data_IF_629544224366
#
_entry.id   IF_629544224366
#
_cell.length_a   1.000
_cell.length_b   1.000
_cell.length_c   1.000
_cell.angle_alpha   90.00
_cell.angle_beta   90.00
_cell.angle_gamma   90.00
#
_symmetry.space_group_name_H-M   'P 1'
#
loop_
_entity.id
_entity.type
_entity.pdbx_description
1 polymer ?
#
# COMPACT_ATOMS: atom_id res chain seq x y z
N UNK A 1 8.92 14.00 15.71
CA UNK A 1 8.61 12.60 15.97
C UNK A 1 10.51 12.33 16.49
N UNK A 2 10.45 11.66 17.87
CA UNK A 2 11.75 10.84 17.55
C UNK A 2 11.57 9.74 16.98
N UNK A 3 12.63 9.25 16.53
CA UNK A 3 12.99 7.34 16.12
C UNK A 3 13.48 6.78 16.89
N UNK A 4 13.29 5.74 17.04
CA UNK A 4 13.78 4.73 17.89
C UNK A 4 15.44 4.31 17.49
N UNK A 5 16.29 3.40 18.87
CA UNK A 5 17.59 3.04 18.66
C UNK A 5 18.31 4.64 18.22
N UNK A 6 18.19 6.10 17.82
CA UNK A 6 18.63 7.22 17.76
C UNK A 6 18.91 7.39 16.62
N UNK A 7 17.91 7.06 15.26
CA UNK A 7 17.52 6.78 14.24
C UNK A 7 17.13 8.44 13.75
N UNK A 8 17.75 9.00 12.58
CA UNK A 8 17.30 9.96 12.15
C UNK A 8 16.03 10.23 11.26
N UNK A 9 15.54 9.10 11.05
CA UNK A 9 14.73 9.08 9.92
C UNK A 9 13.71 8.22 9.81
N UNK A 10 12.24 7.55 9.17
CA UNK A 10 11.89 6.58 9.05
C UNK A 10 11.11 6.36 7.51
N UNK A 11 11.57 4.60 7.02
CA UNK A 11 11.32 4.71 6.16
C UNK A 11 10.60 2.97 5.99
N UNK A 12 9.66 3.11 4.96
CA UNK A 12 9.38 1.97 4.56
C UNK A 12 8.59 1.60 2.81
N UNK A 13 7.86 0.67 2.57
CA UNK A 13 7.69 0.03 1.44
C UNK A 13 6.42 -0.72 1.67
N UNK A 14 5.11 -0.17 1.24
CA UNK A 14 4.09 -0.86 0.80
C UNK A 14 4.14 -1.76 -0.59
N UNK A 15 4.41 -2.89 -0.68
CA UNK A 15 4.43 -3.39 -2.30
C UNK A 15 3.62 -3.97 -2.52
N UNK A 16 3.03 -3.58 -3.68
CA UNK A 16 1.34 -4.24 -3.64
C UNK A 16 1.93 -5.40 -4.75
N UNK A 17 0.44 -6.39 -5.02
CA UNK A 17 0.93 -7.49 -5.24
C UNK A 17 0.32 -7.75 -6.84
N UNK A 18 0.33 -6.49 -7.44
CA UNK A 18 -0.12 -6.53 -9.05
C UNK A 18 1.53 -6.66 -9.89
N UNK A 19 1.21 -7.40 -11.12
CA UNK A 19 2.24 -7.65 -11.88
C UNK A 19 3.39 -8.95 -11.37
N UNK A 20 3.27 -8.95 -9.57
CA UNK A 20 3.71 -10.14 -9.04
C UNK A 20 4.08 -11.26 -9.40
N UNK A 21 5.00 -11.96 -10.00
CA UNK A 21 4.61 -13.45 -10.35
C UNK A 21 6.08 -14.03 -9.33
N UNK A 22 6.46 -15.50 -9.77
CA UNK A 22 7.80 -16.03 -9.34
C UNK A 22 8.64 -15.74 -10.39
N UNK A 23 9.67 -15.72 -9.95
CA UNK A 23 11.04 -15.25 -11.05
C UNK A 23 10.95 -13.32 -11.16
N UNK A 24 10.15 -12.77 -11.22
CA UNK A 24 10.27 -11.27 -11.54
C UNK A 24 10.16 -10.44 -9.94
N UNK A 25 10.32 -10.72 -8.86
CA UNK A 25 9.98 -9.89 -7.38
C UNK A 25 11.25 -9.85 -6.73
N UNK A 26 11.86 -11.76 -6.53
CA UNK A 26 12.66 -11.99 -5.72
C UNK A 26 14.37 -11.82 -5.66
N UNK A 27 14.68 -11.37 -6.64
CA UNK A 27 15.79 -10.27 -6.54
C UNK A 27 15.84 -9.32 -5.73
N UNK A 28 14.86 -8.60 -5.78
CA UNK A 28 14.24 -7.43 -5.57
C UNK A 28 14.21 -7.58 -3.79
N UNK A 29 13.31 -8.63 -3.28
CA UNK A 29 13.75 -8.46 -1.81
C UNK A 29 15.09 -9.36 -1.18
N UNK A 30 15.56 -9.78 -2.41
CA UNK A 30 17.03 -10.13 -1.75
C UNK A 30 17.58 -9.12 -1.70
N UNK A 31 17.66 -8.08 -2.61
CA UNK A 31 18.37 -6.69 -2.01
C UNK A 31 17.81 -5.97 -0.52
N UNK A 32 16.78 -5.89 -0.98
CA UNK A 32 15.93 -5.10 0.63
C UNK A 32 16.45 -6.16 1.35
N UNK A 33 16.07 -7.61 1.57
CA UNK A 33 16.83 -8.45 2.80
C UNK A 33 18.42 -8.25 3.70
N UNK A 34 19.16 -8.38 2.26
CA UNK A 34 20.65 -8.11 2.30
C UNK A 34 20.95 -6.89 2.52
N UNK A 35 20.38 -5.83 2.79
CA UNK A 35 20.56 -4.45 3.49
C UNK A 35 19.81 -4.01 4.55
N UNK A 36 19.44 -5.21 5.37
CA UNK A 36 18.94 -5.10 6.37
C UNK A 36 17.29 -4.43 6.52
N UNK A 37 16.86 -3.78 4.91
CA UNK A 37 15.63 -3.21 4.63
C UNK A 37 13.99 -4.28 4.76
N UNK A 38 13.60 -4.31 5.71
CA UNK A 38 12.35 -4.88 6.00
C UNK A 38 11.20 -4.24 5.69
N UNK A 39 10.07 -4.40 4.75
CA UNK A 39 8.95 -4.25 4.37
C UNK A 39 8.20 -4.94 4.02
N UNK A 40 6.50 -4.14 3.62
CA UNK A 40 5.33 -5.20 3.71
C UNK A 40 5.20 -5.75 2.14
N UNK A 41 4.98 -6.91 1.80
CA UNK A 41 4.39 -7.60 0.98
C UNK A 41 3.03 -7.43 0.51
N UNK A 42 2.10 -6.58 -0.30
CA UNK A 42 0.67 -7.54 0.14
C UNK A 42 0.49 -8.50 -0.64
N UNK A 43 -0.57 -9.47 -0.91
CA UNK A 43 -1.00 -10.57 -1.81
C UNK A 43 -2.57 -10.77 -2.01
N UNK A 44 -2.85 -11.45 -2.31
CA UNK A 44 -4.13 -11.93 -2.61
C UNK A 44 -4.24 -13.30 -2.02
N UNK A 45 -4.90 -13.43 -1.06
CA UNK A 45 -5.33 -14.93 -0.37
C UNK A 45 -5.78 -16.23 -1.31
N UNK A 46 -6.74 -15.44 -2.41
CA UNK A 46 -7.67 -16.84 -2.98
C UNK A 46 -7.51 -16.16 -4.42
N UNK A 47 -7.85 -17.00 -5.28
CA UNK A 47 -8.76 -16.94 -7.14
C UNK A 47 -9.46 -16.49 -6.47
N UNK A 48 -10.17 -15.48 -7.71
CA UNK A 48 -11.91 -15.32 -7.87
C UNK A 48 -12.24 -16.76 -8.58
N UNK A 49 -13.55 -17.10 -8.50
CA UNK A 49 -13.75 -18.00 -9.09
C UNK A 49 -13.89 -18.32 -10.76
N UNK A 50 -13.33 -19.24 -10.83
CA UNK A 50 -13.09 -19.54 -12.73
C UNK A 50 -11.53 -18.51 -12.92
N UNK A 51 -11.37 -18.49 -12.41
CA UNK A 51 -9.45 -17.06 -12.38
C UNK A 51 -8.60 -18.38 -12.51
N UNK A 52 -6.94 -18.45 -13.06
CA UNK A 52 -6.07 -19.32 -12.52
C UNK A 52 -5.11 -18.48 -11.36
N UNK A 53 -5.00 -19.48 -10.62
CA UNK A 53 -3.85 -18.93 -9.39
C UNK A 53 -2.67 -17.65 -10.19
N UNK A 54 -1.95 -17.96 -11.10
CA UNK A 54 -1.37 -16.82 -11.98
C UNK A 54 -2.16 -16.49 -13.29
N UNK A 55 -1.87 -14.76 -13.04
CA UNK A 55 -2.67 -14.32 -14.43
C UNK A 55 -1.58 -13.33 -14.76
N UNK A 56 -1.95 -12.57 -15.74
CA UNK A 56 -1.22 -11.06 -16.27
C UNK A 56 -1.35 -10.01 -15.38
N UNK A 57 -2.16 -10.26 -14.42
CA UNK A 57 -2.54 -9.31 -12.82
C UNK A 57 -1.53 -9.98 -11.72
N UNK A 58 -0.83 -10.85 -11.83
CA UNK A 58 -0.09 -11.14 -10.37
C UNK A 58 -0.46 -12.79 -10.32
N UNK A 59 0.06 -13.32 -9.60
CA UNK A 59 -0.20 -14.35 -8.57
C UNK A 59 -0.78 -14.34 -7.38
N UNK A 60 -1.79 -15.28 -6.88
CA UNK A 60 -2.26 -15.09 -5.83
C UNK A 60 -1.84 -16.55 -4.63
N UNK A 61 -1.81 -16.11 -3.56
CA UNK A 61 -0.89 -17.60 -2.44
C UNK A 61 -1.72 -18.74 -3.00
N UNK A 62 -2.85 -19.32 -3.76
CA UNK A 62 -3.06 -20.63 -4.51
C UNK A 62 -2.15 -20.74 -5.62
N UNK A 63 -0.99 -19.96 -6.11
CA UNK A 63 0.12 -20.57 -6.74
C UNK A 63 1.52 -21.03 -6.05
N UNK A 64 1.32 -22.39 -5.34
CA UNK A 64 2.18 -22.99 -4.74
C UNK A 64 3.50 -22.20 -4.70
N UNK A 65 4.13 -21.86 -5.92
CA UNK A 65 5.57 -21.34 -6.01
C UNK A 65 6.10 -20.00 -5.29
N UNK A 66 4.60 -19.10 -5.80
CA UNK A 66 4.47 -17.75 -5.33
C UNK A 66 3.93 -17.88 -3.86
N UNK A 67 3.26 -18.88 -3.54
CA UNK A 67 3.03 -18.75 -1.42
C UNK A 67 4.32 -19.29 -1.10
N UNK A 68 4.92 -19.72 -1.56
CA UNK A 68 6.36 -20.23 -0.67
C UNK A 68 7.28 -19.15 -0.67
N UNK A 69 7.34 -18.52 -1.59
CA UNK A 69 8.56 -17.21 -1.78
C UNK A 69 7.78 -16.01 -0.98
N UNK A 70 6.51 -16.04 -0.66
CA UNK A 70 5.64 -15.21 0.19
C UNK A 70 5.71 -15.43 1.92
N UNK A 71 5.81 -16.89 2.27
CA UNK A 71 6.39 -17.73 3.49
C UNK A 71 7.52 -17.87 3.40
N UNK A 72 8.89 -17.39 2.56
CA UNK A 72 9.97 -17.21 2.87
C UNK A 72 10.22 -15.83 3.24
N UNK A 73 9.62 -14.77 2.61
CA UNK A 73 9.42 -13.59 3.06
C UNK A 73 8.84 -13.06 4.48
N UNK A 74 7.70 -13.63 4.99
CA UNK A 74 7.17 -13.79 6.05
C UNK A 74 8.44 -14.27 7.03
N UNK A 75 9.19 -15.43 7.04
CA UNK A 75 10.38 -16.02 7.93
C UNK A 75 11.20 -14.84 7.81
N UNK A 76 11.57 -14.50 6.81
CA UNK A 76 12.75 -13.41 6.60
C UNK A 76 12.35 -12.35 7.24
N UNK A 77 11.42 -11.61 8.17
CA UNK A 77 10.87 -11.01 8.87
C UNK A 77 10.19 -9.51 7.67
N UNK A 78 9.67 -9.67 6.78
CA UNK A 78 9.16 -8.67 5.98
C UNK A 78 7.67 -8.66 6.48
N UNK A 79 6.52 -7.89 6.43
CA UNK A 79 5.14 -7.98 6.48
C UNK A 79 4.69 -8.70 5.54
N UNK A 80 3.78 -9.61 6.16
CA UNK A 80 2.41 -9.66 4.86
C UNK A 80 1.18 -8.85 5.20
N UNK A 81 0.71 -7.82 3.88
CA UNK A 81 -0.24 -6.98 3.58
C UNK A 81 -1.41 -7.83 3.11
N UNK A 82 -2.36 -7.41 2.80
CA UNK A 82 -3.71 -7.70 1.83
C UNK A 82 -3.72 -6.62 0.94
N UNK A 83 -4.23 -6.97 -0.15
CA UNK A 83 -4.19 -6.78 -1.39
C UNK A 83 -5.60 -6.92 -1.98
N UNK A 84 -7.12 -6.78 -0.96
CA UNK A 84 -8.10 -7.49 -1.47
C UNK A 84 -8.26 -8.83 -1.36
N UNK A 85 -9.51 -10.07 -1.77
CA UNK A 85 -9.13 -10.84 -1.68
C UNK A 85 -8.28 -11.69 -3.24
N UNK A 86 -8.85 -11.16 -4.14
CA UNK A 86 -7.88 -11.30 -5.26
C UNK A 86 -7.77 -9.86 -6.06
N UNK A 87 -7.05 -10.16 -7.53
CA UNK A 87 -6.90 -9.48 -8.31
C UNK A 87 -8.59 -8.61 -9.05
N UNK A 88 -9.50 -9.89 -8.70
CA UNK A 88 -10.98 -9.57 -9.17
C UNK A 88 -12.13 -9.20 -7.77
N UNK A 89 -13.02 -8.92 -8.45
CA UNK A 89 -13.90 -8.27 -7.28
C UNK A 89 -15.01 -10.15 -6.74
N UNK A 90 -14.65 -10.40 -5.55
CA UNK A 90 -15.64 -11.40 -5.07
C UNK A 90 -16.84 -10.76 -4.08
N UNK A 91 -17.51 -11.76 -3.53
CA UNK A 91 -18.85 -11.42 -2.99
C UNK A 91 -18.04 -11.62 -1.48
N UNK A 92 -19.08 -10.90 -0.42
CA UNK A 92 -18.87 -11.00 1.08
C UNK A 92 -18.38 -12.22 1.62
N UNK A 93 -18.88 -13.34 1.30
CA UNK A 93 -18.72 -14.92 1.35
C UNK A 93 -17.27 -15.05 1.36
N UNK A 94 -16.95 -14.82 -0.20
CA UNK A 94 -15.69 -14.73 -0.95
C UNK A 94 -14.52 -14.02 0.05
N UNK A 95 -14.83 -12.54 0.39
CA UNK A 95 -13.57 -11.52 1.38
C UNK A 95 -13.72 -12.58 2.59
N UNK A 96 -14.50 -13.18 3.55
CA UNK A 96 -14.52 -13.69 4.79
C UNK A 96 -13.99 -14.61 4.48
N UNK A 97 -13.77 -16.07 3.21
CA UNK A 97 -12.85 -17.20 3.80
C UNK A 97 -11.50 -16.83 2.73
N UNK A 98 -11.51 -15.20 2.16
CA UNK A 98 -9.95 -15.18 1.65
C UNK A 98 -9.03 -14.51 2.75
N UNK A 99 -10.19 -13.83 3.79
CA UNK A 99 -9.11 -13.05 5.04
C UNK A 99 -8.86 -14.74 6.19
N UNK A 100 -9.72 -15.29 5.83
CA UNK A 100 -10.00 -16.13 6.72
C UNK A 100 -8.14 -17.40 6.44
N UNK A 101 -8.43 -17.48 4.87
CA UNK A 101 -7.00 -17.76 4.47
C UNK A 101 -5.96 -17.48 4.79
N UNK A 102 -6.02 -16.23 4.17
CA UNK A 102 -4.92 -15.16 4.72
C UNK A 102 -4.45 -15.86 6.47
N UNK A 103 -5.47 -15.55 7.54
CA UNK A 103 -5.08 -16.27 8.87
C UNK A 103 -4.43 -17.73 8.80
N UNK A 104 -5.16 -18.68 7.97
CA UNK A 104 -4.03 -19.69 7.82
C UNK A 104 -2.97 -19.75 7.06
N UNK A 105 -2.70 -19.06 6.51
CA UNK A 105 -0.91 -19.16 6.11
C UNK A 105 -0.66 -18.37 6.42
N UNK A 106 -0.88 -17.10 7.02
CA UNK A 106 0.05 -16.56 7.92
C UNK A 106 0.00 -16.34 9.12
N UNK A 107 -0.70 -17.18 10.03
CA UNK A 107 -0.99 -17.41 11.35
C UNK A 107 -1.35 -15.84 12.26
N UNK A 108 -1.87 -14.99 11.43
CA UNK A 108 -2.66 -13.78 11.80
C UNK A 108 -3.38 -12.95 10.65
N UNK A 109 -4.62 -12.04 11.34
CA UNK A 109 -5.12 -11.48 10.69
C UNK A 109 -4.52 -10.17 10.12
N UNK A 110 -4.42 -10.11 8.48
CA UNK A 110 -3.58 -8.77 8.03
C UNK A 110 -3.78 -7.48 8.86
N UNK A 111 -2.50 -7.14 9.04
CA UNK A 111 -2.49 -5.71 9.90
C UNK A 111 -2.64 -4.57 8.46
N UNK A 112 -1.63 -4.47 7.54
CA UNK A 112 -1.85 -3.62 6.44
C UNK A 112 -2.29 -4.07 5.30
N UNK A 113 -3.60 -2.90 4.22
CA UNK A 113 -3.86 -3.18 3.22
C UNK A 113 -3.98 -1.73 2.50
N UNK A 114 -3.63 -2.00 1.05
CA UNK A 114 -4.09 -1.31 -0.27
C UNK A 114 -5.23 -1.89 -0.87
N UNK A 115 -6.08 -1.55 -1.14
CA UNK A 115 -7.18 -1.80 -2.07
C UNK A 115 -6.49 -1.54 -3.49
N UNK A 116 -6.98 -2.77 -4.46
CA UNK A 116 -6.79 -2.91 -5.70
C UNK A 116 -7.79 -2.01 -6.56
N UNK A 117 -6.85 -1.74 -8.32
CA UNK A 117 -7.79 -0.74 -8.97
C UNK A 117 -9.12 -1.24 -9.47
N UNK A 118 -10.28 -0.58 -9.10
CA UNK A 118 -11.83 -1.04 -9.79
C UNK A 118 -11.69 -2.47 -9.57
N UNK A 119 -11.43 -2.65 -8.18
CA UNK A 119 -12.21 -4.02 -7.56
C UNK A 119 -13.54 -3.47 -7.07
N UNK A 120 -14.76 -4.31 -7.18
CA UNK A 120 -15.80 -4.36 -6.32
C UNK A 120 -16.17 -4.03 -5.00
N UNK A 121 -15.45 -4.94 -4.28
CA UNK A 121 -14.63 -4.59 -3.17
C UNK A 121 -14.38 -3.87 -2.55
N UNK A 122 -13.78 -2.87 -2.58
CA UNK A 122 -12.91 -1.68 -2.62
C UNK A 122 -13.19 -0.88 -1.36
N UNK A 123 -13.07 -0.88 -0.34
CA UNK A 123 -13.57 0.18 1.13
C UNK A 123 -13.42 1.65 0.51
N UNK A 124 -14.56 2.16 0.56
CA UNK A 124 -14.19 3.87 -0.04
C UNK A 124 -13.21 4.16 -0.97
N UNK A 125 -13.55 3.74 -1.83
CA UNK A 125 -12.35 3.84 -2.91
C UNK A 125 -12.67 4.79 -3.83
N UNK A 126 -12.43 5.52 -4.64
CA UNK A 126 -12.31 6.52 -5.71
C UNK A 126 -13.74 7.73 -5.29
N UNK A 127 -14.65 7.98 -5.62
CA UNK A 127 -15.90 9.03 -5.39
C UNK A 127 -15.51 9.11 -4.13
N UNK A 128 -16.00 7.64 -3.31
CA UNK A 128 -16.26 7.81 -1.71
C UNK A 128 -15.11 8.03 -0.84
N UNK A 129 -14.08 7.93 -1.33
CA UNK A 129 -13.09 8.28 -0.69
C UNK A 129 -13.20 10.02 -0.55
N UNK A 130 -14.03 10.71 -1.25
CA UNK A 130 -13.94 12.50 -1.10
C UNK A 130 -15.43 12.72 -0.86
N UNK A 131 -15.73 13.55 -0.31
CA UNK A 131 -16.44 14.29 0.57
C UNK A 131 -16.76 15.86 -0.43
N UNK A 132 -17.99 16.11 -0.63
CA UNK A 132 -18.88 16.84 -1.20
C UNK A 132 -18.07 18.63 -0.78
N UNK A 133 -17.66 19.46 -2.08
CA UNK A 133 -17.74 19.34 -3.52
C UNK A 133 -17.20 18.32 -3.83
N UNK A 134 -15.90 18.18 -4.04
CA UNK A 134 -14.55 17.65 -4.29
C UNK A 134 -15.45 16.14 -5.13
N UNK A 135 -15.96 15.21 -4.44
CA UNK A 135 -16.40 13.63 -5.12
C UNK A 135 -17.42 14.28 -6.38
N UNK A 136 -17.93 15.65 -6.51
CA UNK A 136 -18.78 15.78 -7.98
C UNK A 136 -17.80 16.57 -9.24
N UNK A 137 -16.79 17.04 -8.60
CA UNK A 137 -15.45 17.43 -9.70
C UNK A 137 -14.85 16.03 -10.26
N UNK A 138 -14.62 15.40 -9.32
CA UNK A 138 -14.00 13.62 -9.54
C UNK A 138 -14.64 12.96 -10.60
N UNK A 139 -15.73 13.07 -10.28
CA UNK A 139 -16.60 12.42 -11.06
C UNK A 139 -16.63 12.75 -12.06
N UNK A 140 -16.86 13.88 -12.34
CA UNK A 140 -17.06 14.86 -13.48
C UNK A 140 -15.99 14.89 -14.39
N UNK A 141 -15.02 14.84 -13.68
CA UNK A 141 -13.22 15.06 -14.09
C UNK A 141 -13.07 13.32 -14.86
N UNK A 142 -13.66 12.10 -14.23
CA UNK A 142 -13.60 10.87 -14.57
C UNK A 142 -14.70 9.83 -15.47
N UNK A 143 -15.33 11.24 -16.13
CA UNK A 143 -17.22 11.08 -16.81
C UNK A 143 -16.95 10.31 -18.20
N UNK A 144 -15.26 9.46 -18.81
CA UNK A 144 -15.23 9.16 -20.16
C UNK A 144 -15.00 7.15 -19.41
N UNK A 145 -14.79 7.17 -18.59
CA UNK A 145 -15.40 5.39 -18.20
C UNK A 145 -15.98 5.13 -16.68
N UNK A 146 -17.02 4.66 -16.82
CA UNK A 146 -18.29 3.77 -15.81
C UNK A 146 -16.98 3.70 -14.75
N UNK A 147 -17.28 4.11 -13.58
CA UNK A 147 -15.87 3.90 -12.63
C UNK A 147 -16.80 2.44 -11.82
N UNK A 148 -16.24 1.30 -12.38
CA UNK A 148 -16.63 -0.20 -11.66
C UNK A 148 -17.35 -0.05 -10.22
N UNK A 149 -17.81 -0.30 -10.06
CA UNK A 149 -18.82 -0.86 -8.41
C UNK A 149 -17.58 -0.56 -7.17
N UNK A 150 -18.67 0.08 -6.45
CA UNK A 150 -17.56 0.09 -5.12
C UNK A 150 -18.38 -0.15 -3.50
N UNK A 151 -18.34 -1.05 -3.85
CA UNK A 151 -19.48 -2.25 -2.74
C UNK A 151 -18.31 -2.43 -1.18
N UNK A 152 -17.42 -2.01 -1.01
CA UNK A 152 -16.86 -2.41 0.37
C UNK A 152 -17.82 -1.82 1.71
N UNK A 153 -18.20 -0.88 1.37
CA UNK A 153 -18.57 0.19 2.61
C UNK A 153 -20.21 0.39 2.46
N UNK A 154 -20.40 -0.04 1.38
CA UNK A 154 -22.10 0.06 0.88
C UNK A 154 -23.26 -1.26 1.46
N UNK A 155 -23.95 -1.15 2.81
CA UNK A 155 -24.97 -2.58 3.07
C UNK A 155 -25.23 -3.06 2.24
N UNK A 156 -26.01 -2.89 1.13
CA UNK A 156 -26.67 -3.35 0.27
C UNK A 156 -26.36 -3.80 -0.71
N UNK A 157 -24.69 -3.82 -0.52
CA UNK A 157 -23.68 -4.43 -2.18
C UNK A 157 -23.50 -5.98 -1.85
N UNK A 158 -23.50 -7.07 -2.98
CA UNK A 158 -22.58 -7.92 -2.75
C UNK A 158 -21.43 -7.88 -2.25
N UNK A 159 -20.95 -7.01 -2.57
CA UNK A 159 -19.63 -6.78 -2.11
C UNK A 159 -19.22 -6.35 -0.40
N UNK A 160 -20.23 -6.00 0.38
CA UNK A 160 -20.35 -5.50 1.75
C UNK A 160 -19.59 -5.97 2.28
N UNK A 161 -18.52 -5.47 3.02
CA UNK A 161 -17.39 -6.30 3.90
C UNK A 161 -16.50 -4.98 5.16
N UNK A 162 -17.53 -3.93 5.15
CA UNK A 162 -16.80 -2.97 5.94
C UNK A 162 -16.82 -3.34 7.20
N UNK A 163 -17.88 -3.72 7.65
CA UNK A 163 -17.89 -4.18 9.30
C UNK A 163 -16.72 -5.24 9.55
N UNK A 164 -16.63 -6.19 8.97
CA UNK A 164 -15.04 -7.27 8.73
C UNK A 164 -13.91 -6.44 8.53
N UNK A 165 -14.11 -5.52 7.65
CA UNK A 165 -12.75 -4.55 7.15
C UNK A 165 -12.56 -4.06 8.86
N UNK A 166 -13.85 -3.14 9.53
CA UNK A 166 -12.89 -2.86 10.93
C UNK A 166 -12.75 -3.21 11.72
N UNK A 167 -13.26 -4.63 11.96
CA UNK A 167 -12.99 -5.71 12.82
C UNK A 167 -11.49 -6.26 12.61
N UNK A 168 -11.56 -6.78 11.59
CA UNK A 168 -9.89 -7.45 11.02
C UNK A 168 -8.70 -6.35 10.58
N UNK A 169 -8.50 -5.34 9.94
CA UNK A 169 -7.63 -4.83 9.61
C UNK A 169 -7.65 -3.51 10.27
N UNK A 170 -6.05 -3.40 10.44
CA UNK A 170 -6.00 -2.41 11.45
C UNK A 170 -5.50 -0.94 10.59
N UNK A 171 -5.19 -1.26 9.37
CA UNK A 171 -4.39 0.23 8.82
C UNK A 171 -4.37 -0.03 7.01
N UNK A 172 -5.71 0.80 6.80
CA UNK A 172 -5.99 0.62 5.33
C UNK A 172 -5.60 2.12 4.46
N UNK A 173 -4.63 1.74 3.48
CA UNK A 173 -3.96 2.51 2.68
C UNK A 173 -4.77 3.58 1.78
N UNK A 174 -4.86 4.86 1.96
CA UNK A 174 -5.82 5.95 1.42
C UNK A 174 -5.38 6.73 -0.15
N UNK A 175 -5.00 7.88 0.49
CA UNK A 175 -4.23 9.06 -0.24
C UNK A 175 -2.72 8.85 -0.79
N UNK A 176 -2.64 8.78 -1.78
CA UNK A 176 -1.35 8.73 -2.50
C UNK A 176 -0.74 9.65 -2.47
N UNK A 177 0.80 10.42 -1.95
CA UNK A 177 0.95 11.87 -3.29
C UNK A 177 2.74 11.54 -3.70
N UNK A 178 3.14 12.37 -4.46
CA UNK A 178 4.08 12.66 -5.35
C UNK A 178 5.47 12.95 -4.33
N UNK A 179 5.27 13.37 -3.14
CA UNK A 179 6.72 13.90 -2.32
C UNK A 179 7.24 12.23 -1.30
N UNK A 180 8.51 12.32 -1.80
CA UNK A 180 8.98 11.50 -0.40
C UNK A 180 8.65 11.49 1.38
N UNK A 181 8.27 12.51 1.33
CA UNK A 181 7.91 12.78 2.53
C UNK A 181 6.23 12.55 3.11
N UNK A 182 6.17 11.47 3.35
CA UNK A 182 4.71 10.84 3.63
C UNK A 182 4.12 11.55 4.53
N UNK A 183 4.43 12.13 5.93
CA UNK A 183 4.52 12.96 7.00
C UNK A 183 3.52 14.25 6.55
N UNK A 184 4.32 14.73 5.75
CA UNK A 184 4.36 16.03 5.76
C UNK A 184 3.21 16.55 4.54
N UNK A 185 2.77 15.66 3.79
CA UNK A 185 1.49 15.16 2.80
C UNK A 185 -0.12 14.99 4.07
N UNK A 186 0.55 14.12 5.03
CA UNK A 186 -0.56 13.85 6.17
C UNK A 186 -0.24 14.25 7.36
N UNK A 187 0.04 14.91 8.38
CA UNK A 187 0.51 15.24 9.57
C UNK A 187 -0.40 14.29 10.69
N UNK A 188 -1.47 13.59 10.28
CA UNK A 188 -2.29 13.41 11.37
C UNK A 188 -2.56 11.54 11.09
N UNK A 189 -1.02 11.36 10.15
CA UNK A 189 -1.39 9.95 9.95
C UNK A 189 -0.87 8.69 11.29
N UNK A 190 -1.26 7.63 11.73
CA UNK A 190 -2.58 7.38 10.83
C UNK A 190 -3.59 7.91 11.74
N UNK A 191 -4.97 8.03 10.66
CA UNK A 191 -5.91 9.05 11.38
C UNK A 191 -6.91 7.93 10.90
N UNK A 192 -8.17 7.93 12.42
CA UNK A 192 -9.46 7.48 11.69
C UNK A 192 -10.36 8.62 11.52
N UNK A 193 -11.09 8.63 9.99
CA UNK A 193 -12.25 9.58 9.70
C UNK A 193 -13.60 8.98 10.03
N UNK A 194 -14.22 9.90 10.64
CA UNK A 194 -15.56 9.71 11.20
C UNK A 194 -16.74 9.43 10.00
N UNK A 195 -16.21 9.94 8.45
CA UNK A 195 -17.12 9.89 7.87
C UNK A 195 -16.67 8.23 6.64
N UNK A 196 -15.97 7.80 7.59
CA UNK A 196 -15.30 6.61 6.80
C UNK A 196 -14.93 5.59 8.06
N UNK A 197 -16.21 5.37 8.63
CA UNK A 197 -16.27 4.51 9.92
C UNK A 197 -15.48 3.39 9.68
N UNK A 198 -16.13 2.69 8.47
CA UNK A 198 -15.88 0.77 8.68
C UNK A 198 -13.77 1.04 8.34
N UNK A 199 -13.24 1.57 8.59
CA UNK A 199 -12.04 1.70 8.61
C UNK A 199 -11.24 2.12 9.75
N UNK A 200 -10.46 1.35 10.70
CA UNK A 200 -9.92 1.79 12.15
C UNK A 200 -9.05 2.55 12.15
N UNK A 201 -8.05 2.94 10.87
CA UNK A 201 -6.98 3.75 10.60
C UNK A 201 -6.63 3.72 9.58
N UNK A 202 -6.61 4.72 9.01
CA UNK A 202 -6.10 5.05 7.57
C UNK A 202 -4.71 5.87 7.32
N UNK A 203 -3.98 5.09 6.34
CA UNK A 203 -2.55 5.63 6.12
C UNK A 203 -2.29 6.15 4.88
N UNK A 204 -1.29 7.27 4.74
CA UNK A 204 -1.25 7.70 3.18
C UNK A 204 -0.14 7.48 2.79
N UNK A 205 0.75 7.59 1.78
CA UNK A 205 1.86 6.83 1.22
C UNK A 205 2.44 7.70 0.34
N UNK A 206 4.01 7.20 -0.44
CA UNK A 206 4.30 7.85 -1.63
C UNK A 206 4.10 7.16 -2.11
N UNK A 207 3.31 7.89 -3.48
CA UNK A 207 3.18 7.11 -4.99
C UNK A 207 4.38 7.29 -5.56
N UNK A 208 4.55 5.59 -6.15
CA UNK A 208 6.21 5.30 -6.63
C UNK A 208 5.25 3.86 -7.43
N UNK A 209 4.33 4.19 -8.61
CA UNK A 209 3.73 2.69 -8.76
C UNK A 209 4.56 2.41 -9.94
N UNK A 210 5.79 2.42 -10.38
CA UNK A 210 6.44 1.99 -11.21
C UNK A 210 8.37 1.98 -11.04
N UNK A 211 8.98 1.58 -11.84
CA UNK A 211 10.65 1.40 -11.67
C UNK A 211 10.94 3.05 -11.88
N UNK A 212 10.41 3.83 -13.05
CA UNK A 212 10.57 4.93 -13.49
C UNK A 212 10.08 6.23 -12.08
N UNK A 213 8.87 5.86 -11.46
CA UNK A 213 8.82 6.73 -10.40
C UNK A 213 9.31 6.83 -9.17
N UNK A 214 9.44 5.48 -8.98
CA UNK A 214 10.48 4.94 -7.89
C UNK A 214 11.97 5.58 -8.06
N UNK A 215 12.79 5.39 -9.27
CA UNK A 215 14.10 5.77 -9.44
C UNK A 215 13.73 7.66 -8.78
N UNK A 216 12.91 8.55 -9.50
CA UNK A 216 12.45 9.67 -9.24
C UNK A 216 12.23 10.13 -7.84
N UNK A 217 11.36 9.19 -7.37
CA UNK A 217 11.34 9.49 -5.88
C UNK A 217 12.25 9.46 -4.78
N UNK A 218 13.38 8.18 -5.12
CA UNK A 218 14.11 7.52 -4.40
C UNK A 218 15.59 8.12 -4.61
N UNK A 219 15.54 9.42 -5.27
CA UNK A 219 17.09 9.73 -5.76
C UNK A 219 17.61 10.09 -4.36
N UNK A 220 18.79 10.31 -4.79
CA UNK A 220 19.71 10.52 -3.66
C UNK A 220 19.42 12.02 -3.16
N UNK A 221 19.05 12.97 -3.70
CA UNK A 221 18.45 13.88 -3.19
C UNK A 221 17.16 14.53 -2.19
N UNK A 222 16.09 13.68 -2.98
CA UNK A 222 14.96 13.23 -1.95
C UNK A 222 15.47 12.42 -0.33
N UNK A 223 16.33 11.10 -0.98
CA UNK A 223 17.08 10.68 0.36
C UNK A 223 17.45 11.87 1.24
N UNK A 224 18.64 12.17 1.29
CA UNK A 224 18.89 13.44 2.08
C UNK A 224 18.33 14.13 2.20
N UNK A 225 17.04 14.65 1.58
CA UNK A 225 16.01 15.82 2.49
C UNK A 225 14.86 15.19 3.47
N UNK A 226 14.62 13.51 3.00
CA UNK A 226 14.24 12.97 4.31
C UNK A 226 15.03 12.85 5.38
N UNK A 227 16.19 12.65 5.33
CA UNK A 227 17.51 12.14 6.40
C UNK A 227 17.53 13.49 7.50
N UNK A 228 17.81 14.78 6.45
CA UNK A 228 17.71 16.14 6.84
C UNK A 228 16.15 16.73 7.56
N UNK A 229 15.49 16.05 7.53
CA UNK A 229 14.01 16.95 8.02
C UNK A 229 13.81 15.76 9.33
N UNK A 230 14.33 14.68 9.84
CA UNK A 230 14.15 13.60 10.43
C UNK A 230 12.87 13.10 9.69
N UNK A 231 12.06 13.14 8.69
CA UNK A 231 11.19 12.42 8.37
C UNK A 231 10.18 11.35 7.91
N UNK A 232 9.36 10.90 7.71
CA UNK A 232 8.80 9.60 7.97
C UNK A 232 8.19 9.78 6.39
N UNK A 233 8.26 8.63 5.50
CA UNK A 233 8.38 7.93 4.33
C UNK A 233 7.70 6.64 4.41
N UNK A 234 6.40 6.30 4.16
CA UNK A 234 5.63 5.13 3.47
C UNK A 234 5.51 5.30 2.15
N UNK A 235 6.45 4.55 1.23
CA UNK A 235 6.57 4.25 -0.58
C UNK A 235 5.46 2.95 -0.96
N UNK A 236 4.74 3.48 -1.74
CA UNK A 236 3.99 2.19 -2.49
C UNK A 236 4.12 2.50 -3.64
N UNK A 237 4.39 1.35 -3.85
CA UNK A 237 4.89 0.73 -5.35
C UNK A 237 4.61 -0.43 -5.87
N UNK A 238 4.42 -0.91 -7.02
CA UNK A 238 4.37 -2.38 -7.16
C UNK A 238 5.76 -2.60 -8.19
N UNK A 239 6.74 -4.14 -7.35
CA UNK A 239 7.88 -4.63 -7.51
C UNK A 239 7.78 -5.28 -9.20
N UNK A 240 6.53 -5.83 -8.97
CA UNK A 240 6.24 -6.23 -10.17
C UNK A 240 6.06 -5.59 -11.93
N UNK A 241 6.13 -4.06 -11.55
CA UNK A 241 6.23 -3.27 -12.70
C UNK A 241 7.32 -2.32 -12.98
N UNK A 242 8.02 -3.49 -13.92
CA UNK A 242 9.31 -3.21 -14.48
C UNK A 242 10.76 -2.65 -13.72
N UNK A 243 10.89 -3.01 -12.93
CA UNK A 243 12.20 -3.43 -11.51
C UNK A 243 13.12 -4.51 -12.41
N UNK A 244 12.37 -5.30 -13.07
CA UNK A 244 13.35 -6.19 -13.75
C UNK A 244 13.78 -6.18 -14.90
N UNK A 245 14.87 -6.69 -15.30
CA UNK A 245 15.25 -6.66 -16.95
C UNK A 245 14.66 -7.73 -17.41
N UNK A 246 13.95 -7.64 -18.31
CA UNK A 246 12.99 -8.97 -19.23
C UNK A 246 14.10 -9.65 -19.77
N UNK A 247 15.50 -9.40 -20.01
CA UNK A 247 16.25 -10.59 -21.00
C UNK A 247 17.22 -10.99 -19.57
N UNK A 248 17.41 -10.62 -18.74
CA UNK A 248 18.13 -11.25 -17.65
C UNK A 248 17.37 -11.67 -16.48
N UNK A 249 16.27 -11.28 -16.22
CA UNK A 249 15.56 -11.54 -14.89
C UNK A 249 15.31 -10.70 -13.66
N UNK A 250 16.86 -9.98 -13.82
CA UNK A 250 17.42 -9.35 -12.74
C UNK A 250 17.02 -7.76 -12.92
N UNK A 251 17.10 -7.55 -11.14
CA UNK A 251 16.32 -6.10 -10.38
C UNK A 251 17.25 -5.21 -11.21
N UNK A 252 16.75 -4.00 -11.70
CA UNK A 252 17.52 -2.59 -12.19
C UNK A 252 18.65 -2.84 -11.17
N UNK A 253 19.95 -2.71 -11.75
CA UNK A 253 21.42 -1.89 -11.38
C UNK A 253 21.17 -1.26 -10.26
N UNK A 254 20.18 0.11 -10.93
CA UNK A 254 20.08 1.64 -10.06
C UNK A 254 19.20 1.20 -9.12
N UNK A 255 18.20 0.41 -8.84
CA UNK A 255 17.77 0.23 -7.55
C UNK A 255 18.70 -0.43 -6.42
N UNK A 256 19.50 -1.30 -6.65
CA UNK A 256 20.22 -1.45 -5.71
C UNK A 256 21.54 -0.60 -5.55
N UNK A 257 21.77 0.06 -6.15
CA UNK A 257 22.75 1.31 -5.58
C UNK A 257 21.82 2.31 -4.55
N UNK A 258 20.27 3.03 -5.53
CA UNK A 258 19.46 3.85 -4.23
C UNK A 258 19.19 2.64 -3.10
N UNK A 259 18.98 1.87 -2.77
CA UNK A 259 18.76 1.18 -1.67
C UNK A 259 19.83 1.22 -0.88
N UNK A 260 21.31 0.70 -1.30
CA UNK A 260 22.37 0.83 -0.80
C UNK A 260 23.09 2.20 -0.16
N UNK A 261 22.66 2.83 -1.26
CA UNK A 261 23.05 4.36 -0.26
C UNK A 261 21.83 4.77 0.47
N UNK A 262 20.42 4.29 0.59
CA UNK A 262 20.00 4.67 1.64
C UNK A 262 19.92 4.04 3.00
N UNK A 263 20.18 2.97 2.42
CA UNK A 263 20.61 1.53 4.02
C UNK A 263 21.82 2.17 4.34
N UNK A 264 22.86 2.84 4.07
CA UNK A 264 24.10 3.36 4.71
C UNK A 264 23.63 4.82 5.76
N UNK A 265 22.47 5.48 5.23
CA UNK A 265 21.93 6.55 6.19
C UNK A 265 21.72 5.80 7.67
N UNK A 266 21.37 6.83 8.65
CA UNK A 266 20.91 6.61 9.56
C UNK A 266 19.17 6.51 9.63
N UNK A 267 18.76 5.74 9.14
CA UNK A 267 17.17 5.48 8.68
C UNK A 267 16.63 4.28 9.75
N UNK A 268 15.22 4.14 10.25
CA UNK A 268 14.45 3.21 10.82
C UNK A 268 13.79 2.54 9.57
N UNK A 269 14.61 0.92 8.96
CA UNK A 269 13.89 0.89 8.11
C UNK A 269 12.94 -0.94 8.32
N UNK A 270 11.45 -0.57 8.46
CA UNK A 270 11.05 -1.69 9.34
C UNK A 270 9.47 -1.78 8.59
N UNK A 271 8.84 -2.76 8.48
CA UNK A 271 7.49 -2.56 7.76
C UNK A 271 6.63 -1.87 7.83
N UNK A 272 5.69 -1.52 7.04
CA UNK A 272 4.41 -0.26 7.66
C UNK A 272 3.77 -0.55 8.62
N UNK A 273 3.42 -1.35 9.29
CA UNK A 273 2.82 -2.03 10.57
C UNK A 273 3.55 -1.52 11.66
N UNK A 274 4.55 -2.40 11.48
CA UNK A 274 5.51 -1.97 12.41
C UNK A 274 5.75 0.03 13.00
N UNK A 275 5.77 0.63 11.90
CA UNK A 275 5.74 1.97 11.59
C UNK A 275 5.05 2.13 12.34
N UNK A 276 3.41 1.87 11.83
CA UNK A 276 2.62 2.78 11.97
C UNK A 276 2.15 2.35 13.75
N UNK A 277 2.45 1.02 14.24
CA UNK A 277 2.31 0.86 15.70
C UNK A 277 3.09 1.52 16.43
N UNK A 278 4.58 2.06 16.22
CA UNK A 278 5.49 3.13 16.59
C UNK A 278 4.70 4.69 16.27
N UNK A 279 4.37 4.92 16.08
CA UNK A 279 3.99 5.81 15.57
C UNK A 279 2.46 6.31 16.47
N UNK A 280 1.40 5.23 16.45
CA UNK A 280 0.39 5.01 17.13
C UNK A 280 0.56 5.30 18.49
N UNK A 281 2.19 4.50 19.33
CA UNK A 281 2.29 4.55 20.40
C UNK A 281 2.89 5.94 21.10
N UNK A 282 3.36 6.96 20.35
CA UNK A 282 3.80 7.98 20.01
C UNK A 282 2.62 9.15 20.59
N UNK A 283 1.64 9.32 19.41
CA UNK A 283 0.71 10.31 19.50
C UNK A 283 -1.10 9.61 19.35
N UNK A 284 -1.12 8.59 19.46
CA UNK A 284 -2.52 7.25 19.08
C UNK A 284 -2.44 7.89 17.71
N UNK A 285 -3.71 7.20 17.49
CA UNK A 285 -4.66 7.30 15.84
C UNK A 285 -5.45 9.13 16.09
N UNK A 286 -5.52 9.96 15.34
CA UNK A 286 -5.37 11.14 14.96
C UNK A 286 -7.32 10.88 14.22
N UNK A 287 -8.07 11.28 15.07
CA UNK A 287 -9.69 11.66 14.59
C UNK A 287 -9.49 12.74 13.08
N UNK A 288 -9.67 12.55 12.60
CA UNK A 288 -9.78 13.47 11.50
C UNK A 288 -10.81 14.47 11.47
N UNK A 289 -10.52 15.62 11.78
CA UNK A 289 -11.40 16.68 11.56
C UNK A 289 -12.03 17.17 9.64
N UNK A 290 -13.07 17.97 10.11
CA UNK A 290 -13.47 18.48 8.48
C UNK A 290 -12.13 19.46 7.89
N UNK A 291 -11.37 20.02 8.65
CA UNK A 291 -10.88 20.92 7.79
C UNK A 291 -9.15 20.11 7.22
N UNK A 292 -9.09 19.07 8.46
CA UNK A 292 -8.03 18.22 7.94
C UNK A 292 -8.49 16.89 6.66
N UNK A 293 -9.79 17.15 7.13
CA UNK A 293 -10.03 15.95 5.47
C UNK A 293 -10.57 16.66 4.29
N UNK A 294 -10.66 18.06 4.43
CA UNK A 294 -10.56 18.52 3.22
C UNK A 294 -8.86 19.16 2.43
N UNK A 295 -8.35 19.56 3.65
CA UNK A 295 -7.01 19.81 3.16
C UNK A 295 -6.05 18.55 2.57
N UNK A 296 -6.16 17.02 2.69
CA UNK A 296 -6.15 15.93 2.25
C UNK A 296 -6.56 15.84 0.99
N UNK A 297 -8.00 15.64 0.87
CA UNK A 297 -8.78 15.34 -0.36
C UNK A 297 -8.31 16.79 -1.41
N UNK A 298 -8.43 18.14 -1.24
CA UNK A 298 -7.55 18.51 -2.50
C UNK A 298 -6.20 18.65 -2.57
N UNK A 299 -5.29 18.42 -1.60
CA UNK A 299 -4.10 18.05 -1.82
C UNK A 299 -4.26 17.06 -3.15
N UNK A 300 -4.46 15.86 -2.70
CA UNK A 300 -4.69 14.82 -3.49
C UNK A 300 -4.94 15.24 -5.05
N UNK A 301 -6.45 15.68 -5.17
CA UNK A 301 -6.57 16.53 -6.48
C UNK A 301 -6.12 17.26 -7.22
N UNK A 302 -5.51 18.29 -6.16
CA UNK A 302 -4.53 18.85 -7.23
C UNK A 302 -3.39 18.27 -7.66
N UNK A 303 -2.48 17.71 -6.25
CA UNK A 303 -1.40 16.69 -7.39
C UNK A 303 -1.91 15.70 -8.39
N UNK A 304 -3.20 14.97 -8.31
CA UNK A 304 -3.62 13.83 -9.50
C UNK A 304 -3.98 14.88 -10.83
N UNK A 305 -3.80 16.24 -10.96
CA UNK A 305 -4.19 17.22 -11.89
C UNK A 305 -2.62 17.76 -12.37
N UNK A 306 -2.12 17.66 -11.81
CA UNK A 306 -0.55 18.17 -11.69
C UNK A 306 0.45 17.22 -11.89
N UNK A 307 0.53 16.31 -11.44
CA UNK A 307 1.96 15.40 -10.59
C UNK A 307 1.56 14.02 -11.90
N UNK A 308 0.66 13.89 -12.67
CA UNK A 308 0.22 12.53 -13.20
C UNK A 308 0.13 11.04 -12.37
N UNK A 309 -0.20 11.25 -11.31
CA UNK A 309 -0.27 10.34 -9.92
C UNK A 309 -1.86 9.35 -10.95
N UNK A 310 -1.34 8.28 -11.27
CA UNK A 310 -2.24 7.12 -11.24
C UNK A 310 -2.27 6.54 -10.99
N UNK A 311 -3.47 6.55 -10.37
CA UNK A 311 -4.30 5.52 -9.35
C UNK A 311 -5.65 5.12 -9.92
#
# INVERSE_FOLDING_TARGET
MIWPGGKTFAFSIFDDTDLAVPGNVEDVYEILGSLGLRTTKSVWPICAPGQPPRGPEGSTCEDPEYLRFVLDLQRAGFEIGYHNSSHSGVGRGDVIRALDRFRELFGHDPDCMSNHLVNPEAIYWGPDRLSYPLRALYTAFRSRRPIAYRGGHVPESPHFWGDICQQRIRYVRNFVFADIQTQLACPAMPYFDPMRPMVRAWFTSTYASSWPDFERVMSEANQDRLEASGGLCILYTHFGHRFHDRATGRAQPRFAELMRHLARKNGWFVPVRELLDYVVSQQGVARLDWRGRQALEWRWFYQKLTKSITE
#
